data_IF_643063038888
#
_entry.id   IF_643063038888
#
_cell.length_a   1.000
_cell.length_b   1.000
_cell.length_c   1.000
_cell.angle_alpha   90.00
_cell.angle_beta   90.00
_cell.angle_gamma   90.00
#
_symmetry.space_group_name_H-M   'P 1'
#
loop_
_entity.id
_entity.type
_entity.pdbx_description
1 polymer ?
#
# COMPACT_ATOMS: atom_id res chain seq x y z
N UNK A 1 32.99 -10.94 9.96
CA UNK A 1 32.05 -10.30 10.73
C UNK A 1 31.28 -10.01 9.86
N UNK A 2 30.01 -10.20 9.60
CA UNK A 2 29.13 -9.50 8.91
C UNK A 2 28.32 -8.54 9.63
N UNK A 3 27.37 -7.16 8.45
CA UNK A 3 27.03 -6.18 9.08
C UNK A 3 25.90 -6.04 8.42
N UNK A 4 24.73 -6.11 8.88
CA UNK A 4 23.17 -6.16 8.56
C UNK A 4 22.93 -4.73 9.42
N UNK A 5 22.28 -3.97 8.31
CA UNK A 5 21.65 -2.25 8.64
C UNK A 5 19.86 -2.42 8.56
N UNK A 6 19.27 -2.22 10.16
CA UNK A 6 17.96 -1.90 9.81
C UNK A 6 17.55 -0.52 9.58
N UNK A 7 17.29 -0.06 8.46
CA UNK A 7 17.18 1.40 8.28
C UNK A 7 15.71 1.87 7.81
N UNK A 8 15.67 3.09 8.14
CA UNK A 8 14.17 3.96 7.16
C UNK A 8 13.74 5.25 7.74
N UNK A 9 12.94 5.72 7.35
CA UNK A 9 12.94 6.87 7.90
C UNK A 9 12.56 6.95 9.62
N UNK A 10 12.90 7.81 10.44
CA UNK A 10 12.41 7.79 11.82
C UNK A 10 11.17 7.50 12.37
N UNK A 11 10.05 7.87 11.66
CA UNK A 11 8.70 6.96 12.11
C UNK A 11 8.39 5.92 11.94
N UNK A 12 9.13 5.28 10.58
CA UNK A 12 8.86 3.65 10.57
C UNK A 12 9.78 2.83 11.38
N UNK A 13 10.91 3.41 12.14
CA UNK A 13 11.14 2.36 13.08
C UNK A 13 10.71 2.29 14.24
N UNK A 14 9.53 2.99 14.49
CA UNK A 14 9.10 2.78 15.54
C UNK A 14 7.95 1.43 15.91
N UNK A 15 8.96 0.89 15.78
CA UNK A 15 8.53 -0.94 16.33
C UNK A 15 9.27 -1.48 16.92
N UNK A 16 9.17 -2.73 17.45
CA UNK A 16 10.26 -3.36 18.23
C UNK A 16 11.66 -4.40 17.40
N UNK A 17 12.59 -3.13 17.33
CA UNK A 17 13.88 -3.28 16.97
C UNK A 17 14.57 -3.89 17.71
N UNK A 18 14.22 -4.30 18.62
CA UNK A 18 15.18 -5.06 19.82
C UNK A 18 15.10 -6.74 19.46
N UNK A 19 13.70 -7.08 19.38
CA UNK A 19 13.01 -8.58 18.64
C UNK A 19 13.88 -8.60 17.30
N UNK A 20 13.44 -7.84 16.36
CA UNK A 20 14.39 -7.98 14.95
C UNK A 20 15.84 -8.64 15.51
N UNK A 21 16.79 -7.52 16.15
CA UNK A 21 18.11 -7.57 16.09
C UNK A 21 18.10 -9.32 16.90
N UNK A 22 17.70 -9.31 18.15
CA UNK A 22 17.58 -10.78 18.96
C UNK A 22 17.45 -11.85 18.23
N UNK A 23 16.96 -11.91 17.02
CA UNK A 23 16.08 -12.63 16.05
C UNK A 23 17.06 -13.18 14.69
N UNK A 24 17.66 -12.20 14.63
CA UNK A 24 18.94 -12.43 13.71
C UNK A 24 20.02 -12.69 14.30
N UNK A 25 20.53 -12.17 15.74
CA UNK A 25 21.64 -12.57 15.99
C UNK A 25 21.71 -13.87 16.79
N UNK A 26 20.67 -14.38 16.90
CA UNK A 26 20.40 -15.92 17.53
C UNK A 26 20.25 -16.67 16.29
N UNK A 27 20.14 -16.41 15.47
CA UNK A 27 20.05 -17.31 14.37
C UNK A 27 21.54 -17.39 13.38
N UNK A 28 22.44 -16.24 13.34
CA UNK A 28 23.50 -16.09 12.99
C UNK A 28 24.81 -16.05 13.11
N UNK A 29 25.73 -16.59 13.46
CA UNK A 29 27.05 -16.17 14.28
C UNK A 29 28.05 -15.10 13.14
N UNK A 30 28.87 -14.76 14.19
CA UNK A 30 29.75 -13.87 13.50
C UNK A 30 28.84 -12.15 12.72
N UNK A 31 27.76 -12.08 13.23
CA UNK A 31 27.14 -11.02 12.46
C UNK A 31 26.60 -9.78 13.99
N UNK A 32 27.00 -8.30 13.20
CA UNK A 32 26.35 -7.31 13.85
C UNK A 32 25.62 -6.78 13.15
N UNK A 33 24.80 -6.40 14.05
CA UNK A 33 22.86 -5.60 13.49
C UNK A 33 23.27 -4.40 14.36
N UNK A 34 23.16 -3.73 13.27
CA UNK A 34 22.82 -1.79 13.71
C UNK A 34 21.72 -1.45 13.16
N UNK A 35 20.68 -0.43 14.18
CA UNK A 35 20.28 0.16 13.78
C UNK A 35 20.42 2.16 12.79
N UNK A 36 20.13 2.27 11.85
CA UNK A 36 20.96 3.72 11.15
C UNK A 36 19.47 4.08 10.67
N UNK A 37 18.88 5.35 11.25
CA UNK A 37 17.79 5.98 10.32
C UNK A 37 18.24 6.77 9.53
N UNK A 38 17.40 7.23 8.58
CA UNK A 38 17.66 8.13 7.36
C UNK A 38 17.21 9.43 7.66
N UNK A 39 18.05 10.10 7.91
CA UNK A 39 17.77 11.48 8.33
C UNK A 39 18.45 11.98 6.87
N UNK A 40 19.55 12.38 6.94
CA UNK A 40 19.88 12.96 5.40
C UNK A 40 21.45 11.99 4.94
N UNK A 41 20.86 12.11 3.51
CA UNK A 41 21.67 11.17 2.41
C UNK A 41 22.91 10.84 2.71
N UNK A 42 23.91 11.99 2.89
CA UNK A 42 25.42 11.77 2.88
C UNK A 42 25.86 11.14 4.29
N UNK A 43 25.30 11.52 5.25
CA UNK A 43 25.58 10.64 6.57
C UNK A 43 25.02 9.35 6.86
N UNK A 44 24.03 9.54 6.46
CA UNK A 44 23.19 7.53 6.51
C UNK A 44 24.19 6.82 5.23
N UNK A 45 24.66 7.47 3.88
CA UNK A 45 25.20 6.61 3.15
C UNK A 45 26.77 6.04 3.89
N UNK A 46 27.26 7.04 4.21
CA UNK A 46 28.54 6.98 5.08
C UNK A 46 28.66 5.85 6.42
N UNK A 47 27.34 5.43 7.17
CA UNK A 47 26.94 4.89 7.92
C UNK A 47 26.61 3.97 7.44
N UNK A 48 25.89 3.64 6.19
CA UNK A 48 25.15 2.02 5.88
C UNK A 48 26.77 1.31 4.84
N UNK A 49 27.81 1.97 4.17
CA UNK A 49 28.73 1.87 3.18
C UNK A 49 29.62 0.48 3.32
N UNK A 50 29.71 0.04 4.51
CA UNK A 50 30.31 -1.33 4.68
C UNK A 50 28.80 -2.14 5.07
N UNK A 51 27.28 -2.08 4.64
CA UNK A 51 26.47 -3.33 5.07
C UNK A 51 26.90 -4.71 3.88
N UNK A 52 26.38 -5.75 4.96
CA UNK A 52 26.50 -6.60 3.98
C UNK A 52 24.74 -6.77 3.51
N UNK A 53 24.14 -6.09 4.74
CA UNK A 53 22.33 -6.33 3.96
C UNK A 53 21.75 -4.83 4.75
N UNK A 54 21.01 -4.53 3.56
CA UNK A 54 19.76 -3.71 4.27
C UNK A 54 18.65 -4.18 4.60
N UNK A 55 17.48 -4.14 5.70
CA UNK A 55 16.12 -3.72 5.73
C UNK A 55 15.71 -3.21 5.72
N UNK A 56 14.72 -2.85 4.97
CA UNK A 56 14.45 -1.13 5.15
C UNK A 56 12.70 -1.25 4.55
N UNK A 57 12.00 -0.78 4.33
CA UNK A 57 10.60 -0.65 4.13
C UNK A 57 10.28 0.53 2.70
N UNK A 58 10.42 1.77 3.23
CA UNK A 58 10.11 2.72 2.41
C UNK A 58 11.45 3.91 1.69
N UNK A 59 12.69 3.59 1.96
CA UNK A 59 13.89 4.29 1.18
C UNK A 59 13.85 3.99 0.18
N UNK A 60 14.35 5.28 -0.83
CA UNK A 60 14.74 4.67 -2.03
C UNK A 60 16.11 3.99 -2.36
N UNK A 61 16.19 2.90 -2.96
CA UNK A 61 17.47 2.04 -3.09
C UNK A 61 17.56 2.03 -4.49
N UNK A 62 18.42 3.61 -5.30
CA UNK A 62 18.72 3.78 -6.54
C UNK A 62 20.04 3.14 -6.57
N UNK A 63 20.56 2.82 -8.31
CA UNK A 63 21.98 2.61 -8.48
C UNK A 63 22.93 3.15 -7.95
N UNK A 64 22.64 4.63 -7.65
CA UNK A 64 24.05 5.42 -6.78
C UNK A 64 24.15 4.65 -5.25
N UNK A 65 22.76 4.54 -4.41
CA UNK A 65 23.08 3.49 -3.48
C UNK A 65 23.84 2.05 -3.38
N UNK A 66 23.27 2.21 -4.12
CA UNK A 66 24.06 0.17 -4.36
C UNK A 66 25.36 0.44 -4.82
N UNK A 67 25.86 1.47 -5.41
CA UNK A 67 27.40 1.65 -5.50
C UNK A 67 28.03 2.22 -4.30
N UNK A 68 27.44 3.10 -3.56
CA UNK A 68 27.62 3.48 -2.56
C UNK A 68 28.07 2.80 -1.01
N UNK A 69 27.77 1.27 -1.30
CA UNK A 69 27.94 0.32 -0.35
C UNK A 69 28.01 -0.86 -1.06
N UNK A 70 29.53 -1.15 -1.46
CA UNK A 70 29.74 -1.68 -2.55
C UNK A 70 29.61 -3.35 -2.02
N UNK A 71 29.64 -4.08 -0.43
CA UNK A 71 29.39 -5.21 0.38
C UNK A 71 27.76 -5.67 0.32
N UNK A 72 27.47 -5.35 -0.35
CA UNK A 72 25.66 -5.64 -0.40
C UNK A 72 25.12 -6.58 -1.02
N UNK A 73 24.68 -7.15 -0.58
CA UNK A 73 24.53 -8.28 -1.08
C UNK A 73 22.92 -8.58 -0.81
N UNK A 74 22.62 -8.38 -0.28
CA UNK A 74 20.86 -8.47 -0.49
C UNK A 74 20.01 -7.08 0.50
N UNK A 75 19.34 -6.67 -0.25
CA UNK A 75 17.94 -5.94 0.41
C UNK A 75 16.66 -6.45 0.54
N UNK A 76 16.34 -6.94 1.76
CA UNK A 76 15.28 -6.99 2.38
C UNK A 76 14.19 -6.03 2.84
N UNK A 77 13.19 -6.75 2.38
CA UNK A 77 12.11 -5.27 2.57
C UNK A 77 11.09 -5.94 3.79
N UNK A 78 10.72 -4.86 4.07
CA UNK A 78 9.29 -4.95 5.67
C UNK A 78 8.45 -4.26 4.90
N UNK A 79 8.85 -4.87 3.67
CA UNK A 79 7.36 -4.62 2.63
C UNK A 79 6.83 -5.22 1.43
N UNK A 80 5.92 -5.33 1.05
CA UNK A 80 5.49 -6.31 -0.42
C UNK A 80 5.37 -5.59 -1.60
N UNK A 81 5.24 -4.24 -1.47
CA UNK A 81 5.99 -3.04 -2.31
C UNK A 81 7.45 -3.27 -2.38
N UNK A 82 7.95 -3.03 -3.40
CA UNK A 82 9.37 -2.78 -4.06
C UNK A 82 9.70 -1.68 -5.07
N UNK A 83 8.88 -1.24 -5.46
CA UNK A 83 8.72 -0.16 -6.44
C UNK A 83 9.91 1.03 -5.94
N UNK A 84 10.67 0.90 -4.94
CA UNK A 84 10.93 2.12 -4.44
C UNK A 84 12.82 1.76 -4.33
N UNK A 85 12.73 0.13 -5.07
CA UNK A 85 14.30 -0.33 -5.20
C UNK A 85 14.34 -0.56 -6.69
N UNK A 86 15.32 -0.14 -7.05
CA UNK A 86 16.14 -0.33 -8.74
C UNK A 86 16.59 -1.87 -9.16
N UNK A 87 15.34 -2.71 -9.21
CA UNK A 87 15.62 -3.86 -9.50
C UNK A 87 16.74 -4.10 -10.88
N UNK A 88 17.04 -3.70 -11.72
CA UNK A 88 17.74 -3.55 -12.81
C UNK A 88 19.33 -2.80 -12.31
N UNK A 89 19.58 -2.19 -11.36
CA UNK A 89 20.42 -1.82 -10.96
C UNK A 89 21.42 -3.19 -9.77
N UNK A 90 20.08 -3.75 -9.07
CA UNK A 90 20.29 -5.17 -8.09
C UNK A 90 20.50 -6.00 -8.70
N UNK A 91 19.91 -6.22 -10.26
CA UNK A 91 20.31 -7.34 -11.09
C UNK A 91 22.27 -7.63 -11.22
N UNK A 92 21.80 -6.02 -11.61
CA UNK A 92 23.30 -5.89 -12.56
C UNK A 92 24.83 -6.27 -11.40
N UNK A 93 24.34 -5.42 -9.99
CA UNK A 93 24.78 -5.20 -9.11
C UNK A 93 25.08 -7.22 -7.99
N UNK A 94 24.22 -7.96 -8.80
CA UNK A 94 24.21 -9.18 -8.01
C UNK A 94 23.99 -9.42 -6.36
N UNK A 95 22.78 -8.28 -6.20
CA UNK A 95 22.12 -7.74 -4.98
C UNK A 95 20.69 -8.69 -5.34
N UNK A 96 20.35 -9.62 -4.08
CA UNK A 96 19.14 -10.17 -3.89
C UNK A 96 17.97 -9.02 -3.43
N UNK A 97 16.97 -9.10 -3.74
CA UNK A 97 15.92 -8.01 -3.52
C UNK A 97 15.00 -8.81 -3.24
N UNK A 98 14.59 -9.39 -1.75
CA UNK A 98 13.53 -9.56 -1.24
C UNK A 98 12.48 -9.33 -0.23
N UNK A 99 11.41 -9.01 -0.82
CA UNK A 99 10.21 -8.54 -0.18
C UNK A 99 9.69 -9.46 0.47
N UNK A 100 8.39 -9.00 1.52
CA UNK A 100 7.19 -9.95 1.88
C UNK A 100 6.05 -9.95 1.11
N UNK A 101 6.15 -11.27 1.00
CA UNK A 101 4.76 -11.69 -0.15
C UNK A 101 3.48 -11.12 1.03
N UNK A 102 3.38 -11.63 1.96
CA UNK A 102 1.82 -11.63 2.24
C UNK A 102 1.68 -11.37 4.01
N UNK A 103 0.87 -10.92 4.68
CA UNK A 103 1.14 -10.47 5.90
C UNK A 103 0.18 -9.46 6.51
N UNK A 104 -0.39 -8.80 5.42
CA UNK A 104 -1.48 -7.71 6.00
C UNK A 104 -2.91 -7.80 5.22
N UNK A 105 -3.08 -8.88 3.95
CA UNK A 105 -4.38 -9.10 3.20
C UNK A 105 -5.64 -8.99 4.18
N UNK A 106 -5.31 -9.15 5.04
CA UNK A 106 -7.12 -9.02 6.04
C UNK A 106 -6.87 -7.70 6.14
N UNK A 107 -5.79 -6.57 7.13
CA UNK A 107 -5.72 -5.48 7.61
C UNK A 107 -6.58 -4.74 6.44
N UNK A 108 -5.76 -4.78 5.32
CA UNK A 108 -5.90 -3.91 3.73
C UNK A 108 -7.62 -3.87 3.48
N UNK A 109 -8.12 -5.28 3.46
CA UNK A 109 -9.43 -5.36 2.92
C UNK A 109 -10.29 -4.69 4.06
N UNK A 110 -10.10 -4.99 5.16
CA UNK A 110 -10.90 -4.38 6.31
C UNK A 110 -10.85 -2.80 6.53
N UNK A 111 -9.44 -2.35 6.58
CA UNK A 111 -9.32 -0.81 6.11
C UNK A 111 -10.23 -0.58 4.77
N UNK A 112 -10.01 -0.93 3.45
CA UNK A 112 -10.97 -0.71 2.62
C UNK A 112 -12.31 -0.91 2.73
N UNK A 113 -12.79 -1.55 3.41
CA UNK A 113 -14.23 -1.83 4.35
C UNK A 113 -14.83 -0.55 4.73
N UNK A 114 -13.70 -0.20 6.02
CA UNK A 114 -13.87 1.05 7.41
C UNK A 114 -13.66 2.23 6.24
N UNK A 115 -13.01 2.78 5.04
CA UNK A 115 -13.29 3.76 4.81
C UNK A 115 -14.62 3.75 3.48
N UNK A 116 -15.03 2.46 2.96
CA UNK A 116 -16.31 2.80 2.24
C UNK A 116 -17.15 2.54 3.43
N UNK A 117 -17.37 1.95 4.40
CA UNK A 117 -18.46 2.41 5.52
C UNK A 117 -18.50 3.84 5.81
N UNK A 118 -17.42 4.41 6.12
CA UNK A 118 -17.58 5.47 7.20
C UNK A 118 -17.50 6.88 5.96
N UNK A 119 -17.37 6.85 4.74
CA UNK A 119 -18.01 7.67 3.63
C UNK A 119 -19.59 7.04 3.46
N UNK A 120 -19.65 6.11 3.52
CA UNK A 120 -21.23 5.70 2.59
C UNK A 120 -22.35 6.36 4.07
N UNK A 121 -21.67 6.40 5.44
CA UNK A 121 -22.40 6.50 6.34
C UNK A 121 -22.73 7.91 6.49
N UNK A 122 -21.65 9.09 6.18
CA UNK A 122 -21.20 10.36 6.37
C UNK A 122 -20.41 10.37 7.89
N UNK A 123 -19.70 9.36 8.54
CA UNK A 123 -19.61 8.98 9.66
C UNK A 123 -18.56 10.71 10.17
N UNK A 124 -17.52 11.24 9.29
CA UNK A 124 -16.86 12.39 9.27
C UNK A 124 -17.54 13.81 9.06
N UNK A 125 -18.57 13.46 8.96
CA UNK A 125 -19.41 15.09 8.68
C UNK A 125 -20.43 14.91 10.01
N UNK A 126 -20.87 13.70 10.40
CA UNK A 126 -21.44 13.66 11.69
C UNK A 126 -20.49 13.86 13.33
N UNK A 127 -19.44 13.25 13.09
CA UNK A 127 -18.53 13.55 13.96
C UNK A 127 -18.02 14.83 14.23
N UNK A 128 -17.87 15.46 12.97
CA UNK A 128 -17.63 17.30 13.46
C UNK A 128 -18.86 17.80 13.38
N UNK A 129 -19.72 17.83 13.02
CA UNK A 129 -20.97 18.64 13.41
C UNK A 129 -21.39 18.28 15.25
N UNK A 130 -21.23 16.92 15.69
CA UNK A 130 -21.50 16.89 16.84
C UNK A 130 -20.59 16.98 18.10
N UNK A 131 -18.94 17.29 17.39
CA UNK A 131 -17.63 17.59 18.43
C UNK A 131 -17.61 19.36 18.27
N UNK A 132 -17.70 19.58 17.22
CA UNK A 132 -17.31 21.03 16.89
C UNK A 132 -18.66 21.79 17.09
N UNK A 133 -19.47 21.28 16.39
CA UNK A 133 -21.09 22.44 16.34
C UNK A 133 -22.09 21.99 17.47
N UNK A 134 -21.58 21.20 18.49
CA UNK A 134 -22.77 20.75 19.10
C UNK A 134 -24.26 20.42 18.23
N UNK A 135 -24.25 19.64 17.60
CA UNK A 135 -25.64 19.31 16.64
C UNK A 135 -25.66 17.80 16.58
N UNK A 136 -27.11 17.70 16.79
CA UNK A 136 -27.42 16.71 17.07
C UNK A 136 -28.57 16.58 16.08
N UNK A 137 -28.33 16.00 14.77
CA UNK A 137 -29.29 15.94 13.74
C UNK A 137 -28.74 15.12 12.50
N UNK A 138 -29.52 14.31 12.10
CA UNK A 138 -29.36 13.48 10.82
C UNK A 138 -29.77 13.89 9.70
N UNK A 139 -30.42 14.69 9.54
CA UNK A 139 -30.87 15.33 7.91
C UNK A 139 -29.94 16.36 7.73
N UNK A 140 -28.56 16.58 8.58
CA UNK A 140 -27.56 17.29 7.94
C UNK A 140 -27.20 17.07 6.93
N UNK A 141 -26.89 15.57 6.30
CA UNK A 141 -26.40 15.14 5.22
C UNK A 141 -27.54 14.56 4.39
N UNK A 142 -27.54 14.74 3.08
CA UNK A 142 -28.51 13.65 2.36
C UNK A 142 -27.96 12.89 1.50
N UNK A 143 -28.72 12.32 0.44
CA UNK A 143 -27.95 11.56 -0.31
C UNK A 143 -26.92 10.35 0.67
N UNK A 144 -27.55 9.44 1.13
CA UNK A 144 -27.09 8.26 1.74
C UNK A 144 -27.75 7.29 1.26
N UNK A 145 -27.21 6.27 0.96
CA UNK A 145 -27.12 4.62 -0.06
C UNK A 145 -26.62 3.91 1.18
N UNK A 146 -27.74 2.89 1.24
CA UNK A 146 -27.16 1.42 1.70
C UNK A 146 -26.58 0.68 0.79
N UNK A 147 -25.62 0.26 0.85
CA UNK A 147 -24.22 -0.46 0.13
C UNK A 147 -24.73 -1.97 -0.37
N UNK A 148 -26.18 -2.98 0.15
CA UNK A 148 -26.84 -3.72 -0.43
C UNK A 148 -27.54 -3.37 -1.39
N UNK A 149 -27.54 -4.02 -2.93
CA UNK A 149 -27.28 -3.76 -4.30
C UNK A 149 -26.97 -2.49 -5.17
N UNK A 150 -25.64 -1.93 -4.56
CA UNK A 150 -24.88 -0.87 -5.13
C UNK A 150 -23.79 -1.85 -5.96
N UNK A 151 -23.22 -1.25 -6.80
CA UNK A 151 -22.15 -2.46 -7.21
C UNK A 151 -20.55 -1.33 -6.80
N UNK A 152 -20.02 -2.48 -6.51
CA UNK A 152 -18.33 -2.56 -6.14
C UNK A 152 -17.54 -2.75 -7.80
N UNK A 153 -16.89 -1.52 -7.67
CA UNK A 153 -15.86 -2.01 -8.65
C UNK A 153 -14.53 -1.94 -7.89
N UNK A 154 -13.83 -3.24 -8.59
CA UNK A 154 -12.28 -3.03 -7.81
C UNK A 154 -11.58 -3.14 -9.12
N UNK A 155 -10.82 -2.49 -8.97
CA UNK A 155 -9.60 -2.29 -9.67
C UNK A 155 -8.20 -3.31 -8.98
N UNK A 156 -8.06 -4.16 -9.85
CA UNK A 156 -6.70 -5.04 -9.40
C UNK A 156 -7.35 -6.43 -8.75
N UNK A 157 -7.08 -7.48 -8.91
CA UNK A 157 -7.80 -8.52 -8.07
C UNK A 157 -7.12 -9.49 -7.90
N UNK A 158 -6.54 -9.20 -7.21
CA UNK A 158 -5.25 -9.67 -6.35
C UNK A 158 -5.58 -10.40 -5.00
N UNK A 159 -4.45 -11.04 -4.22
CA UNK A 159 -5.18 -11.53 -2.52
C UNK A 159 -6.26 -10.32 -2.40
N UNK A 160 -5.85 -9.17 -1.95
CA UNK A 160 -6.21 -8.02 -1.33
C UNK A 160 -7.72 -7.44 -2.26
N UNK A 161 -7.85 -7.41 -3.23
CA UNK A 161 -8.85 -7.23 -3.41
C UNK A 161 -9.80 -8.45 -3.86
N UNK A 162 -9.34 -9.79 -3.95
CA UNK A 162 -10.47 -10.63 -3.76
C UNK A 162 -11.05 -10.83 -2.37
N UNK A 163 -10.17 -10.73 -1.00
CA UNK A 163 -10.86 -10.35 0.45
C UNK A 163 -11.81 -9.64 0.45
N UNK A 164 -11.64 -8.46 -0.49
CA UNK A 164 -12.20 -7.02 -0.56
C UNK A 164 -14.19 -7.31 -0.96
N UNK A 165 -13.48 -8.21 -1.84
CA UNK A 165 -14.94 -8.73 -2.62
C UNK A 165 -15.69 -9.70 -1.95
N UNK A 166 -14.81 -10.71 -1.64
CA UNK A 166 -15.57 -11.80 -0.13
C UNK A 166 -16.20 -10.46 0.98
N UNK A 167 -15.87 -9.44 1.39
CA UNK A 167 -16.39 -9.18 2.53
C UNK A 167 -17.24 -8.16 1.81
N UNK A 168 -17.60 -7.40 0.83
CA UNK A 168 -18.61 -6.54 -0.26
C UNK A 168 -19.45 -7.37 -0.43
N UNK A 169 -19.51 -8.73 -0.98
CA UNK A 169 -20.69 -9.84 -1.20
C UNK A 169 -21.05 -10.20 0.38
N UNK A 170 -20.84 -10.16 1.02
CA UNK A 170 -21.39 -10.30 2.60
C UNK A 170 -22.29 -9.11 2.56
N UNK A 171 -22.18 -7.73 2.15
CA UNK A 171 -22.95 -6.41 2.17
C UNK A 171 -24.13 -6.51 1.07
N UNK A 172 -24.15 -8.09 0.44
CA UNK A 172 -25.23 -8.02 -0.65
C UNK A 172 -25.00 -6.66 -1.68
N UNK A 173 -23.51 -6.54 -1.91
CA UNK A 173 -23.29 -5.84 -3.30
C UNK A 173 -23.10 -6.45 -4.93
N UNK A 174 -22.66 -5.83 -5.64
CA UNK A 174 -22.76 -6.35 -6.93
C UNK A 174 -21.33 -6.29 -7.09
N UNK A 175 -20.18 -7.47 -7.81
CA UNK A 175 -19.17 -6.75 -7.77
C UNK A 175 -18.44 -6.91 -9.56
N UNK A 176 -18.03 -5.80 -9.88
CA UNK A 176 -16.92 -6.12 -11.04
C UNK A 176 -15.94 -5.43 -10.63
N UNK A 177 -14.60 -6.43 -11.85
CA UNK A 177 -13.56 -6.35 -11.78
C UNK A 177 -12.96 -6.32 -12.58
N UNK A 178 -11.85 -4.93 -12.52
CA UNK A 178 -10.93 -5.11 -13.89
C UNK A 178 -9.92 -5.65 -13.39
N UNK A 179 -8.89 -6.72 -14.13
CA UNK A 179 -7.76 -7.76 -14.18
C UNK A 179 -6.82 -6.81 -14.96
N UNK A 180 -5.59 -6.35 -14.71
CA UNK A 180 -4.85 -5.51 -15.49
C UNK A 180 -4.15 -6.51 -16.11
N UNK A 181 -4.19 -7.62 -15.39
CA UNK A 181 -3.16 -9.32 -15.99
C UNK A 181 -4.24 -9.83 -16.94
N UNK A 182 -5.52 -8.80 -17.10
CA UNK A 182 -5.94 -9.99 -17.90
C UNK A 182 -6.60 -11.00 -17.57
N UNK A 183 -6.28 -11.71 -16.57
CA UNK A 183 -6.53 -12.79 -15.49
C UNK A 183 -7.90 -12.64 -15.51
N UNK A 184 -9.22 -13.42 -15.72
CA UNK A 184 -10.78 -13.67 -15.73
C UNK A 184 -11.13 -14.87 -14.83
N UNK A 185 -10.00 -15.40 -14.26
CA UNK A 185 -10.95 -16.80 -13.35
C UNK A 185 -11.34 -16.78 -12.25
N UNK A 186 -12.48 -16.59 -12.09
CA UNK A 186 -13.06 -16.68 -10.61
C UNK A 186 -13.12 -17.72 -10.21
N UNK A 187 -12.32 -17.82 -8.92
CA UNK A 187 -12.00 -19.14 -7.75
C UNK A 187 -12.53 -18.70 -6.52
N UNK A 188 -13.49 -18.16 -6.65
CA UNK A 188 -14.26 -17.39 -4.91
C UNK A 188 -15.39 -18.39 -4.73
N UNK A 189 -15.98 -18.11 -3.95
CA UNK A 189 -17.29 -18.79 -3.72
C UNK A 189 -18.62 -17.91 -3.82
N UNK A 190 -18.34 -16.40 -4.18
CA UNK A 190 -18.96 -15.40 -4.43
C UNK A 190 -18.87 -15.06 -5.75
N UNK A 191 -19.99 -14.41 -6.47
CA UNK A 191 -20.09 -14.16 -7.42
C UNK A 191 -19.24 -12.70 -8.36
N UNK A 192 -18.33 -12.78 -9.46
CA UNK A 192 -17.71 -11.90 -9.76
C UNK A 192 -17.95 -11.44 -11.20
N UNK A 193 -18.22 -10.13 -11.51
CA UNK A 193 -18.12 -10.12 -13.51
C UNK A 193 -16.58 -9.54 -13.49
N UNK A 194 -16.15 -9.93 -14.52
CA UNK A 194 -14.73 -9.15 -15.25
C UNK A 194 -14.99 -8.23 -16.30
N UNK A 195 -14.93 -7.53 -16.30
CA UNK A 195 -15.52 -6.35 -17.20
C UNK A 195 -13.98 -4.98 -17.30
N UNK A 196 -13.97 -4.42 -18.77
CA UNK A 196 -12.84 -3.80 -19.29
C UNK A 196 -13.01 -2.52 -17.87
N UNK A 197 -11.72 -1.77 -17.90
CA UNK A 197 -12.02 -0.17 -17.49
C UNK A 197 -12.74 0.61 -17.26
N UNK A 198 -13.44 0.77 -18.62
CA UNK A 198 -14.20 1.70 -18.98
C UNK A 198 -15.58 1.47 -18.55
N UNK A 199 -16.15 0.30 -18.56
CA UNK A 199 -17.33 -0.52 -18.22
C UNK A 199 -17.69 -0.15 -16.14
N UNK A 200 -16.29 -0.70 -15.67
CA UNK A 200 -16.08 -0.38 -14.21
C UNK A 200 -16.60 0.86 -13.71
N UNK A 201 -15.53 2.05 -14.80
CA UNK A 201 -15.78 3.49 -14.61
C UNK A 201 -17.64 3.80 -14.46
N UNK A 202 -17.81 3.55 -15.30
CA UNK A 202 -19.04 3.58 -15.94
C UNK A 202 -20.38 3.52 -14.73
N UNK A 203 -20.20 1.69 -14.29
CA UNK A 203 -21.32 1.08 -13.34
C UNK A 203 -21.07 1.16 -12.23
N UNK A 204 -20.13 1.52 -11.80
CA UNK A 204 -19.81 1.43 -9.93
C UNK A 204 -20.29 2.42 -9.37
N UNK A 205 -20.58 2.22 -8.52
CA UNK A 205 -21.69 3.03 -7.23
C UNK A 205 -20.33 3.07 -5.86
N UNK A 206 -19.18 2.37 -5.97
CA UNK A 206 -17.95 2.46 -5.23
C UNK A 206 -17.42 2.27 -6.18
N UNK A 207 -15.56 2.89 -6.34
CA UNK A 207 -14.54 2.08 -6.76
C UNK A 207 -13.70 1.99 -5.88
N UNK A 208 -12.34 1.02 -5.90
CA UNK A 208 -11.62 0.69 -4.92
C UNK A 208 -10.26 -0.01 -5.86
N UNK A 209 -9.25 0.26 -5.20
CA UNK A 209 -7.99 0.20 -5.98
C UNK A 209 -7.12 -0.60 -5.22
N UNK A 210 -6.98 -1.66 -5.98
CA UNK A 210 -5.80 -2.87 -5.65
C UNK A 210 -4.72 -3.01 -6.23
N UNK A 211 -4.50 -2.56 -7.50
CA UNK A 211 -3.36 -2.60 -8.35
C UNK A 211 -2.18 -2.44 -7.82
N UNK A 212 -1.21 -3.75 -8.02
CA UNK A 212 0.24 -2.89 -7.96
C UNK A 212 0.58 -1.74 -9.10
N UNK A 213 1.41 -1.05 -8.56
CA UNK A 213 1.91 0.12 -10.18
C UNK A 213 2.67 -0.86 -10.64
N UNK A 214 2.71 -0.45 -12.01
CA UNK A 214 3.87 -0.53 -13.00
C UNK A 214 3.98 0.87 -14.19
N UNK A 215 4.57 0.20 -15.16
CA UNK A 215 4.12 2.00 -15.78
C UNK A 215 2.84 1.95 -16.47
N UNK A 216 2.34 1.12 -16.18
CA UNK A 216 1.09 0.76 -17.46
C UNK A 216 -0.21 1.74 -16.38
N UNK A 217 -0.14 1.46 -15.06
CA UNK A 217 -0.99 1.52 -14.34
C UNK A 217 -0.55 3.06 -13.87
N UNK A 218 0.46 3.83 -13.79
CA UNK A 218 0.96 5.01 -13.71
C UNK A 218 -0.34 6.20 -13.75
N UNK A 219 -0.60 6.88 -13.11
CA UNK A 219 -2.15 7.53 -13.84
C UNK A 219 -3.22 7.24 -14.13
N UNK A 220 -3.37 5.65 -14.05
CA UNK A 220 -4.53 5.09 -14.62
C UNK A 220 -5.67 5.33 -13.98
N UNK A 221 -5.98 6.33 -13.09
CA UNK A 221 -7.19 7.22 -12.41
C UNK A 221 -6.78 8.48 -13.11
N UNK A 222 -6.84 8.86 -14.12
CA UNK A 222 -6.28 10.14 -14.59
C UNK A 222 -7.88 11.29 -14.71
N UNK A 223 -7.95 12.32 -15.18
CA UNK A 223 -9.19 13.20 -15.37
C UNK A 223 -9.96 12.54 -16.31
N UNK A 224 -9.90 11.63 -17.70
CA UNK A 224 -10.49 11.07 -18.54
C UNK A 224 -11.48 9.59 -17.69
N UNK A 225 -10.52 9.20 -16.72
CA UNK A 225 -11.26 8.19 -15.82
C UNK A 225 -11.87 8.49 -15.18
N UNK A 226 -11.83 9.60 -14.51
CA UNK A 226 -12.62 10.15 -13.36
C UNK A 226 -14.38 10.68 -14.13
N UNK A 227 -14.25 11.61 -15.45
CA UNK A 227 -15.17 11.75 -16.36
C UNK A 227 -16.37 10.37 -16.77
N UNK A 228 -15.51 9.61 -16.94
CA UNK A 228 -16.00 8.17 -17.22
C UNK A 228 -17.26 7.85 -16.09
N UNK A 229 -16.67 8.23 -15.21
CA UNK A 229 -17.52 7.82 -13.42
C UNK A 229 -18.73 8.37 -13.32
N UNK A 230 -20.19 7.49 -14.34
CA UNK A 230 -21.30 8.22 -14.86
C UNK A 230 -22.08 8.12 -13.42
N UNK A 231 -21.72 7.15 -12.13
CA UNK A 231 -22.68 7.05 -11.18
C UNK A 231 -22.08 7.77 -10.05
N UNK A 232 -21.33 9.08 -10.15
CA UNK A 232 -20.71 9.67 -8.87
C UNK A 232 -20.00 8.59 -7.89
N UNK A 233 -19.55 7.90 -8.19
CA UNK A 233 -18.81 7.04 -6.90
C UNK A 233 -18.35 7.70 -5.90
N UNK A 234 -18.02 6.72 -4.82
CA UNK A 234 -16.99 6.71 -4.05
C UNK A 234 -15.77 6.14 -4.05
N UNK A 235 -14.93 7.20 -4.39
CA UNK A 235 -13.39 6.70 -4.72
C UNK A 235 -12.52 6.15 -3.63
N UNK A 236 -11.64 4.83 -3.72
CA UNK A 236 -11.09 4.53 -2.37
C UNK A 236 -9.41 3.71 -3.07
N UNK A 237 -8.75 4.29 -2.68
CA UNK A 237 -7.15 3.80 -2.66
C UNK A 237 -6.35 3.61 -1.88
N UNK A 238 -6.10 2.48 -1.56
CA UNK A 238 -5.35 1.28 -0.72
C UNK A 238 -4.57 0.51 -1.49
N UNK A 239 -3.94 1.06 -2.78
CA UNK A 239 -3.11 0.62 -3.58
C UNK A 239 -1.88 1.36 -3.49
N UNK A 240 -1.22 2.16 -4.35
CA UNK A 240 -0.82 2.91 -4.51
C UNK A 240 -1.20 4.41 -4.91
N UNK A 241 -0.21 5.55 -4.35
CA UNK A 241 -0.32 6.66 -4.86
C UNK A 241 -0.28 7.05 -6.31
N UNK A 242 1.12 6.50 -6.73
CA UNK A 242 1.07 7.04 -8.53
C UNK A 242 0.13 6.21 -8.95
N UNK A 243 -0.93 6.23 -8.87
CA UNK A 243 -1.96 5.15 -10.14
C UNK A 243 -2.94 6.14 -10.06
N UNK A 244 -3.03 7.33 -9.19
CA UNK A 244 -3.96 8.41 -9.28
C UNK A 244 -3.06 9.73 -9.58
N UNK A 245 -3.96 10.75 -10.45
CA UNK A 245 -3.75 11.34 -10.55
C UNK A 245 -4.29 12.46 -9.95
N UNK A 246 -4.00 12.93 -8.68
CA UNK A 246 -4.37 14.14 -7.81
C UNK A 246 -4.85 15.17 -7.84
N UNK A 247 -3.85 15.65 -9.26
CA UNK A 247 -5.12 16.84 -9.54
C UNK A 247 -6.55 16.70 -10.18
N UNK A 248 -6.21 15.39 -11.28
CA UNK A 248 -7.45 14.79 -11.41
C UNK A 248 -8.65 14.63 -10.57
N UNK A 249 -8.11 13.76 -9.69
CA UNK A 249 -8.71 13.71 -8.22
C UNK A 249 -9.12 15.17 -7.83
N UNK A 250 -8.16 15.94 -7.20
CA UNK A 250 -9.07 17.53 -7.13
C UNK A 250 -10.15 17.52 -7.70
N UNK A 251 -9.92 18.01 -9.43
CA UNK A 251 -10.90 18.28 -9.97
C UNK A 251 -12.15 17.07 -9.87
N UNK A 252 -12.08 16.34 -9.93
CA UNK A 252 -13.21 15.11 -9.91
C UNK A 252 -14.05 15.36 -8.92
N UNK A 253 -13.53 16.03 -7.47
CA UNK A 253 -14.44 16.10 -6.41
C UNK A 253 -14.86 17.23 -6.63
N UNK A 254 -14.39 18.45 -6.94
CA UNK A 254 -14.50 19.99 -7.26
C UNK A 254 -16.28 19.60 -8.29
N UNK A 255 -15.94 19.23 -9.42
CA UNK A 255 -16.87 19.20 -10.15
C UNK A 255 -18.39 17.85 -10.13
N UNK A 256 -17.96 17.26 -8.92
CA UNK A 256 -18.94 16.32 -8.30
C UNK A 256 -18.71 15.05 -9.00
N UNK A 257 -17.77 14.95 -10.21
CA UNK A 257 -17.65 13.23 -10.61
C UNK A 257 -17.46 12.09 -10.17
N UNK A 258 -17.21 12.14 -8.34
CA UNK A 258 -16.99 11.42 -7.40
C UNK A 258 -17.92 11.76 -6.40
N UNK A 259 -18.66 11.94 -5.24
CA UNK A 259 -19.00 11.76 -4.46
C UNK A 259 -18.35 12.04 -3.20
N UNK A 260 -17.08 11.25 -3.00
CA UNK A 260 -15.88 11.44 -1.68
C UNK A 260 -15.01 10.46 -2.29
N UNK A 261 -14.18 10.69 -1.34
CA UNK A 261 -12.78 9.55 -1.68
C UNK A 261 -11.93 8.97 -0.64
N UNK A 262 -11.83 7.74 -0.44
CA UNK A 262 -11.04 7.30 0.79
C UNK A 262 -9.62 7.02 0.27
N UNK A 263 -8.60 7.38 0.86
CA UNK A 263 -7.07 7.26 0.04
C UNK A 263 -6.13 7.12 1.49
N UNK A 264 -5.88 6.08 1.45
CA UNK A 264 -4.37 6.07 2.42
C UNK A 264 -2.87 6.46 1.81
N UNK A 265 -3.27 6.22 0.65
CA UNK A 265 -2.20 6.23 -0.44
C UNK A 265 -2.22 7.58 -0.64
N UNK A 266 -1.12 8.60 -1.17
CA UNK A 266 -1.15 9.60 -2.08
C UNK A 266 0.40 9.40 -3.00
N UNK A 267 0.09 10.32 -3.91
CA UNK A 267 1.72 9.88 -4.80
C UNK A 267 2.60 10.40 -4.28
N UNK A 268 3.12 11.04 -3.14
CA UNK A 268 4.42 11.31 -2.38
C UNK A 268 3.99 10.55 -0.98
N UNK A 269 4.80 9.48 -0.65
CA UNK A 269 4.59 8.90 0.70
C UNK A 269 5.10 9.64 1.72
N UNK A 270 5.54 11.19 1.74
CA UNK A 270 5.99 11.70 2.39
C UNK A 270 5.35 13.27 1.88
N UNK A 271 3.90 13.55 1.96
CA UNK A 271 3.00 14.49 1.58
C UNK A 271 3.17 16.01 2.45
N UNK A 272 3.18 17.29 2.01
CA UNK A 272 2.78 17.83 2.11
C UNK A 272 1.98 18.11 2.57
N UNK A 273 0.97 17.75 3.14
CA UNK A 273 -0.73 17.93 3.81
C UNK A 273 -1.41 19.12 3.59
N UNK A 274 -0.58 20.17 4.29
CA UNK A 274 -0.91 21.08 3.68
C UNK A 274 -1.62 21.91 2.47
N UNK A 275 -0.63 21.38 1.37
CA UNK A 275 -0.51 21.83 -0.15
C UNK A 275 -1.13 20.81 -1.13
N UNK A 276 -1.66 19.63 -0.06
CA UNK A 276 -2.51 18.46 -0.98
C UNK A 276 -3.72 18.64 -1.85
N UNK A 277 -4.59 19.99 -1.01
CA UNK A 277 -5.94 20.41 -1.34
C UNK A 277 -6.95 19.63 -1.25
N UNK A 278 -6.56 18.10 -0.30
CA UNK A 278 -7.37 17.05 0.18
C UNK A 278 -7.48 16.78 1.61
N UNK A 279 -6.43 17.70 2.12
CA UNK A 279 -6.68 17.76 3.86
C UNK A 279 -8.27 18.90 4.02
N UNK A 280 -9.05 18.74 5.10
CA UNK A 280 -10.18 19.41 5.71
C UNK A 280 -11.25 19.13 4.99
N UNK A 281 -11.41 18.27 3.85
CA UNK A 281 -12.83 18.11 2.89
C UNK A 281 -13.71 16.97 3.94
N UNK A 282 -14.66 17.41 4.07
CA UNK A 282 -15.38 16.72 4.82
C UNK A 282 -16.09 14.87 3.68
N UNK A 283 -16.07 15.10 2.83
CA UNK A 283 -15.73 14.36 1.40
C UNK A 283 -14.55 13.34 1.34
N UNK A 284 -13.64 13.51 1.77
CA UNK A 284 -12.20 13.00 2.01
C UNK A 284 -12.29 12.45 3.44
N UNK A 285 -11.29 11.19 3.48
CA UNK A 285 -10.77 10.17 4.21
C UNK A 285 -9.03 10.15 3.94
N UNK A 286 -8.29 10.74 4.61
CA UNK A 286 -7.23 10.30 4.37
C UNK A 286 -6.69 9.52 5.55
N UNK A 287 -5.82 8.68 5.24
CA UNK A 287 -5.06 7.69 6.57
C UNK A 287 -3.60 8.03 5.60
N UNK A 288 -2.10 7.85 6.58
CA UNK A 288 -0.91 7.73 6.56
C UNK A 288 -0.28 6.39 5.86
N UNK A 289 -0.67 5.83 5.20
CA UNK A 289 -0.75 4.06 4.31
C UNK A 289 -0.31 3.80 5.84
N UNK A 290 -1.49 3.76 6.17
CA UNK A 290 -1.54 2.53 7.37
C UNK A 290 -3.00 1.64 7.18
N UNK A 291 -2.72 1.06 5.79
CA UNK A 291 -3.91 0.06 6.05
C UNK A 291 -3.48 -1.52 6.15
N UNK A 292 -2.33 -1.48 6.21
CA UNK A 292 -1.40 -2.67 7.08
C UNK A 292 -1.32 -3.09 8.12
N UNK A 293 -1.96 -2.12 9.03
CA UNK A 293 -1.10 -1.73 10.48
C UNK A 293 -1.64 -2.11 11.18
N UNK A 294 -1.52 -3.42 11.79
CA UNK A 294 -2.09 -4.04 12.78
C UNK A 294 -0.93 -4.67 13.83
N UNK A 295 -1.30 -5.31 15.28
CA UNK A 295 -0.11 -6.05 15.82
C UNK A 295 0.02 -7.17 15.34
N UNK A 296 -0.46 -7.93 14.92
CA UNK A 296 -0.33 -9.23 13.95
C UNK A 296 0.37 -8.87 12.66
N UNK A 297 0.02 -8.30 11.89
CA UNK A 297 0.73 -8.04 11.10
C UNK A 297 1.83 -7.29 10.77
N UNK A 298 1.92 -6.10 11.58
CA UNK A 298 3.84 -5.91 12.25
C UNK A 298 4.40 -6.98 12.99
N UNK A 299 4.19 -8.19 13.46
CA UNK A 299 4.79 -9.23 14.11
C UNK A 299 4.86 -9.91 12.69
N UNK A 300 4.19 -10.09 11.93
CA UNK A 300 4.48 -11.63 10.73
C UNK A 300 5.36 -10.65 10.32
N UNK A 301 5.60 -9.36 9.97
CA UNK A 301 6.11 -8.14 8.94
C UNK A 301 7.48 -8.66 9.42
N UNK A 302 7.74 -8.75 10.72
CA UNK A 302 9.25 -8.31 11.32
C UNK A 302 10.34 -10.16 11.03
N UNK A 303 8.86 -11.03 11.45
CA UNK A 303 9.44 -12.54 11.36
C UNK A 303 9.34 -13.05 10.08
N UNK A 304 8.88 -12.75 9.01
CA UNK A 304 9.05 -12.82 7.64
C UNK A 304 10.26 -12.13 6.93
N UNK A 305 10.65 -11.28 7.34
CA UNK A 305 11.66 -10.22 6.56
C UNK A 305 12.84 -10.64 7.38
N UNK A 306 13.04 -10.65 8.92
CA UNK A 306 14.24 -11.74 9.80
C UNK A 306 14.61 -13.08 8.74
N UNK A 307 13.16 -13.64 8.45
CA UNK A 307 13.60 -15.24 8.39
C UNK A 307 14.07 -14.76 6.93
N UNK A 308 13.62 -14.33 6.18
CA UNK A 308 14.34 -14.04 4.61
C UNK A 308 15.54 -13.48 4.39
N UNK A 309 15.64 -13.14 5.76
CA UNK A 309 17.39 -12.12 6.21
C UNK A 309 18.39 -13.64 6.44
N UNK A 310 17.47 -14.58 7.59
CA UNK A 310 18.43 -15.29 8.19
C UNK A 310 18.85 -16.68 6.87
N UNK A 311 17.90 -17.07 6.08
CA UNK A 311 18.10 -18.05 5.05
C UNK A 311 18.47 -17.15 3.68
N UNK A 312 18.86 -16.42 3.63
CA UNK A 312 19.51 -15.88 2.35
C UNK A 312 21.21 -15.81 2.94
N UNK A 313 21.68 -15.80 4.33
CA UNK A 313 22.67 -15.73 4.97
C UNK A 313 23.23 -17.27 4.80
N UNK A 314 22.02 -17.85 5.37
CA UNK A 314 22.55 -19.78 5.56
C UNK A 314 22.63 -20.44 4.22
N UNK A 315 22.40 -19.58 3.31
CA UNK A 315 22.16 -20.14 1.72
C UNK A 315 20.77 -21.66 1.63
N UNK A 316 20.07 -21.12 2.37
CA UNK A 316 18.93 -21.87 2.85
C UNK A 316 17.48 -21.01 1.65
N UNK A 317 17.80 -20.73 0.22
CA UNK A 317 17.29 -19.97 -0.79
C UNK A 317 15.75 -20.80 -0.78
N UNK A 318 15.82 -21.87 -1.10
CA UNK A 318 14.33 -22.66 -1.25
C UNK A 318 13.29 -22.31 0.17
N UNK A 319 13.48 -21.49 1.00
CA UNK A 319 13.04 -21.04 1.99
C UNK A 319 12.46 -19.95 1.87
N UNK A 320 13.12 -19.29 1.43
CA UNK A 320 12.78 -18.03 0.60
C UNK A 320 11.43 -17.48 -0.20
N UNK A 321 10.97 -16.95 0.18
CA UNK A 321 9.47 -16.91 -0.16
C UNK A 321 9.79 -16.52 -2.11
N UNK A 322 10.50 -15.49 -2.07
CA UNK A 322 10.40 -15.16 -3.50
C UNK A 322 11.96 -13.70 -3.46
N UNK A 323 12.21 -13.94 -4.72
CA UNK A 323 13.20 -12.85 -4.85
C UNK A 323 12.80 -12.62 -6.01
N UNK A 324 12.67 -11.00 -6.33
CA UNK A 324 12.03 -10.28 -7.23
C UNK A 324 13.18 -10.18 -8.48
N UNK A 325 14.01 -10.03 -8.01
CA UNK A 325 15.16 -9.62 -9.07
C UNK A 325 15.75 -11.30 -9.76
N UNK A 326 16.15 -10.95 -10.98
CA UNK A 326 17.42 -12.26 -11.63
C UNK A 326 19.00 -12.16 -10.69
N UNK A 327 19.09 -13.02 -10.05
CA UNK A 327 20.79 -13.25 -9.81
C UNK A 327 21.34 -13.94 -10.96
N UNK A 328 22.00 -13.44 -11.66
CA UNK A 328 22.67 -13.93 -12.83
C UNK A 328 23.71 -14.71 -12.21
#
# INVERSE_FOLDING_TARGET
MRRIVITDYPGVLHRDLEYEKNRILAALKDTEVEVVPFENREQWIHAVGNADALLTAFLPINDAVMEAVPKLRCIVLNASGYDNVDLAAASRRHIAVIPIEEYCTEEVAEHTMALILALSRGLKHYGKEIDEQYRWQYTSLQGLHRLKGQTLGIAGFGKIGRRVGKLADAFGMRILVYSPTGKTINKEAYSVQFVPAEELFEKSDIITNHMAIGKEHYHFFNEEAFRKMKRHPLFINVGRGAAVEEAALLKALQNGWIRGAGLDVLESEMPELGKTGLTGREQVILTPHSAFYSEESLRALQDISCDNLIYFFKGEWNRIHYIVNKMA
#
